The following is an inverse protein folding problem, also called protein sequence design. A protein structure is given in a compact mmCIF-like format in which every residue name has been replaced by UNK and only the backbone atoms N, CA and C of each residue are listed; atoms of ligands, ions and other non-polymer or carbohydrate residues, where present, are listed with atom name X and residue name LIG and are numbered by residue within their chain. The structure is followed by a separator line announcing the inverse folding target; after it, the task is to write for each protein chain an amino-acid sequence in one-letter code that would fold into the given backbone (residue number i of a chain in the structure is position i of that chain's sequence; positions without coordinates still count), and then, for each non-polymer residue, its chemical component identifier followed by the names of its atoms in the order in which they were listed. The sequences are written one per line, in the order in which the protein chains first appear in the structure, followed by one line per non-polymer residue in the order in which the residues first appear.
data_IF_055826447248
#
_entry.id   IF_055826447248
#
_cell.length_a   1.000
_cell.length_b   1.000
_cell.length_c   1.000
_cell.angle_alpha   90.00
_cell.angle_beta   90.00
_cell.angle_gamma   90.00
#
_symmetry.space_group_name_H-M   'P 1'
#
loop_
_entity.id
_entity.type
_entity.pdbx_description
1 polymer ?
#
# COMPACT_ATOMS: atom_id res chain seq x y z
N UNK A 1 -1.41 8.26 7.46
CA UNK A 1 -2.59 7.49 8.52
C UNK A 1 -4.25 7.77 8.07
N UNK A 2 -3.97 9.72 8.94
CA UNK A 2 -5.41 9.27 8.63
C UNK A 2 -6.58 9.80 8.01
N UNK A 3 -5.64 10.34 6.65
CA UNK A 3 -6.58 10.34 5.07
C UNK A 3 -6.66 8.54 4.82
N UNK A 4 -5.41 8.10 4.70
CA UNK A 4 -5.55 6.48 4.41
C UNK A 4 -6.59 6.06 5.12
N UNK A 5 -6.89 6.18 6.21
CA UNK A 5 -8.26 5.36 7.30
C UNK A 5 -9.80 5.72 6.83
N UNK A 6 -9.41 7.25 6.51
CA UNK A 6 -10.66 7.71 6.67
C UNK A 6 -11.59 8.08 5.05
N UNK A 7 -10.71 7.30 4.16
CA UNK A 7 -10.92 7.51 2.80
C UNK A 7 -11.16 9.00 2.29
N UNK A 8 -10.62 9.94 3.31
CA UNK A 8 -10.75 11.40 2.98
C UNK A 8 -9.48 11.81 2.32
N UNK A 9 -9.65 13.11 1.19
CA UNK A 9 -8.36 13.48 0.56
C UNK A 9 -7.45 14.13 1.73
N UNK A 10 -6.09 13.85 1.48
CA UNK A 10 -5.03 14.61 2.22
C UNK A 10 -5.06 16.09 2.47
N UNK A 11 -5.72 16.16 1.50
CA UNK A 11 -5.68 18.38 0.84
C UNK A 11 -6.40 18.60 1.40
N UNK A 12 -7.60 18.39 0.99
CA UNK A 12 -8.87 18.91 2.73
C UNK A 12 -8.34 18.43 3.76
N UNK A 13 -7.69 17.24 4.45
CA UNK A 13 -7.16 17.75 6.12
C UNK A 13 -6.57 19.03 5.92
N UNK A 14 -5.34 19.20 5.00
CA UNK A 14 -4.57 20.39 5.52
C UNK A 14 -4.92 21.73 5.25
N UNK A 15 -6.31 22.02 4.77
CA UNK A 15 -7.18 23.11 4.11
C UNK A 15 -7.89 23.39 5.15
N UNK A 16 -8.36 22.25 6.02
CA UNK A 16 -9.69 22.12 6.83
C UNK A 16 -11.01 22.58 6.21
N UNK A 17 -10.93 22.07 4.55
CA UNK A 17 -12.10 22.25 4.23
C UNK A 17 -12.99 20.85 4.06
N UNK A 18 -13.58 20.48 4.78
CA UNK A 18 -14.60 19.38 5.17
C UNK A 18 -16.02 19.73 4.97
N UNK A 19 -16.64 18.57 4.31
CA UNK A 19 -18.19 18.74 4.52
C UNK A 19 -18.89 18.54 5.57
N UNK A 20 -19.87 18.85 6.16
CA UNK A 20 -20.71 17.88 7.43
C UNK A 20 -20.49 16.22 7.64
N UNK A 21 -20.50 15.63 6.41
CA UNK A 21 -20.49 14.08 6.24
C UNK A 21 -19.31 13.71 6.03
N UNK A 22 -18.78 14.86 5.86
CA UNK A 22 -17.35 13.98 5.48
C UNK A 22 -16.39 13.87 7.21
N UNK A 23 -17.01 15.04 8.47
CA UNK A 23 -16.95 15.17 9.65
C UNK A 23 -17.56 14.41 10.00
N UNK A 24 -18.68 13.24 9.47
CA UNK A 24 -19.28 12.32 10.28
C UNK A 24 -18.68 10.93 9.98
N UNK A 25 -17.97 10.69 8.69
CA UNK A 25 -17.21 10.22 8.39
C UNK A 25 -16.11 9.84 9.09
N UNK A 26 -15.40 10.87 9.66
CA UNK A 26 -13.70 11.17 9.90
C UNK A 26 -13.87 10.74 11.05
N UNK A 27 -15.18 11.06 11.90
CA UNK A 27 -15.14 10.94 13.65
C UNK A 27 -15.58 8.89 13.81
N UNK A 28 -16.56 8.44 12.92
CA UNK A 28 -16.76 7.00 12.87
C UNK A 28 -15.66 6.39 12.46
N UNK A 29 -14.65 6.25 11.26
CA UNK A 29 -13.54 5.48 10.86
C UNK A 29 -12.47 5.92 11.70
N UNK A 30 -11.92 7.43 12.39
CA UNK A 30 -10.77 7.04 13.20
C UNK A 30 -10.94 6.91 14.52
N UNK A 31 -12.26 5.73 15.07
CA UNK A 31 -12.40 5.16 16.38
C UNK A 31 -11.79 3.97 16.35
N UNK A 32 -11.56 3.19 15.24
CA UNK A 32 -10.48 2.29 14.84
C UNK A 32 -8.93 2.65 15.09
N UNK A 33 -8.58 3.51 14.72
CA UNK A 33 -7.33 4.24 14.71
C UNK A 33 -6.51 4.68 16.19
N UNK A 34 -7.50 5.40 17.08
CA UNK A 34 -7.66 5.94 18.27
C UNK A 34 -7.46 4.73 19.52
N UNK A 35 -8.36 3.81 19.23
CA UNK A 35 -8.09 2.11 19.80
C UNK A 35 -6.49 1.74 19.24
N UNK A 36 -6.42 2.15 18.26
CA UNK A 36 -4.71 1.09 17.70
C UNK A 36 -3.46 1.17 19.02
N UNK A 37 -3.32 0.53 19.35
CA UNK A 37 -1.84 0.55 20.02
C UNK A 37 -1.01 0.57 19.40
N UNK A 38 -0.62 2.09 18.72
CA UNK A 38 -0.08 2.52 18.42
C UNK A 38 1.11 3.59 18.86
N UNK A 39 2.58 3.75 18.78
CA UNK A 39 2.96 4.75 19.51
C UNK A 39 3.78 5.15 18.70
N UNK A 40 3.85 6.82 18.53
CA UNK A 40 4.29 7.60 17.64
C UNK A 40 5.51 8.00 18.76
N UNK A 41 6.73 8.21 18.07
CA UNK A 41 7.94 9.38 18.58
C UNK A 41 8.52 10.11 17.66
N UNK A 42 8.04 11.09 17.50
CA UNK A 42 8.86 12.09 16.82
C UNK A 42 10.18 13.17 17.39
N UNK A 43 10.86 12.13 17.58
CA UNK A 43 12.12 13.00 18.37
C UNK A 43 12.83 13.71 17.15
N UNK A 44 13.83 14.50 16.67
CA UNK A 44 14.27 14.64 15.78
C UNK A 44 15.76 13.58 16.19
N UNK A 45 16.54 13.30 15.00
CA UNK A 45 17.98 12.89 15.22
C UNK A 45 18.69 12.28 16.34
N UNK A 46 17.19 11.04 16.63
CA UNK A 46 17.75 9.89 17.54
C UNK A 46 18.48 9.52 17.34
N UNK A 47 19.48 8.93 18.18
CA UNK A 47 20.57 8.01 18.32
C UNK A 47 19.99 6.68 18.83
N UNK A 48 20.98 6.05 18.01
CA UNK A 48 20.72 3.99 18.05
C UNK A 48 20.60 3.62 19.28
N UNK A 49 21.44 4.59 20.43
CA UNK A 49 20.97 4.13 21.89
C UNK A 49 19.95 4.83 22.74
N UNK A 50 19.53 5.78 22.43
CA UNK A 50 18.40 6.16 22.46
C UNK A 50 16.79 5.25 21.89
N UNK A 51 17.17 4.75 20.69
CA UNK A 51 15.87 3.53 19.83
C UNK A 51 15.82 2.38 21.02
N UNK A 52 17.11 2.03 21.52
CA UNK A 52 17.19 1.06 21.90
C UNK A 52 16.67 1.14 23.04
N UNK A 53 16.67 2.11 23.80
CA UNK A 53 16.69 2.46 25.19
C UNK A 53 14.93 2.41 25.59
N UNK A 54 14.15 3.32 24.49
CA UNK A 54 12.79 3.39 24.23
C UNK A 54 11.99 2.29 23.57
N UNK A 55 12.48 1.29 22.46
CA UNK A 55 12.06 -0.02 22.34
C UNK A 55 11.85 -0.93 23.59
N UNK A 56 13.36 -1.11 24.04
CA UNK A 56 12.89 -2.07 25.30
C UNK A 56 12.07 -1.51 26.52
N UNK A 57 11.83 -0.22 26.48
CA UNK A 57 10.77 0.28 27.55
C UNK A 57 9.74 -0.19 27.02
N UNK A 58 9.35 0.11 26.19
CA UNK A 58 7.91 0.00 24.91
C UNK A 58 7.70 -1.57 25.18
N UNK A 59 8.50 -2.32 24.92
CA UNK A 59 8.52 -3.97 25.23
C UNK A 59 8.18 -4.10 26.23
N UNK A 60 8.91 -3.93 27.41
CA UNK A 60 8.59 -4.18 28.88
C UNK A 60 6.96 -4.17 29.67
N UNK A 61 6.29 -2.74 28.78
CA UNK A 61 5.26 -1.91 29.33
C UNK A 61 4.31 -2.34 28.66
N UNK A 62 4.29 -2.41 27.08
CA UNK A 62 3.21 -2.67 26.33
C UNK A 62 2.92 -3.88 25.45
N UNK A 63 4.20 -4.70 25.88
CA UNK A 63 4.47 -6.07 24.65
C UNK A 63 4.62 -5.39 23.03
N UNK A 64 5.32 -4.77 22.99
CA UNK A 64 5.70 -4.27 21.59
C UNK A 64 5.83 -5.68 20.52
N UNK A 65 5.01 -5.37 18.73
CA UNK A 65 4.93 -6.72 18.17
C UNK A 65 6.06 -6.07 17.31
N UNK A 66 6.30 -4.92 16.94
CA UNK A 66 7.15 -4.72 15.71
C UNK A 66 7.88 -3.14 15.76
N UNK A 67 8.70 -2.90 14.97
CA UNK A 67 8.82 -1.56 15.10
C UNK A 67 9.41 -1.03 13.43
N UNK A 68 8.53 0.51 13.67
CA UNK A 68 9.16 0.65 12.62
C UNK A 68 9.79 2.60 12.26
N UNK A 69 10.96 2.32 11.50
CA UNK A 69 11.80 3.60 11.88
C UNK A 69 11.90 4.34 10.34
N UNK A 70 11.89 5.75 10.31
CA UNK A 70 11.35 6.99 8.92
C UNK A 70 12.50 7.69 9.65
N UNK A 71 13.60 8.01 9.30
CA UNK A 71 13.92 7.05 8.44
C UNK A 71 15.71 6.76 9.07
N UNK A 72 16.32 5.32 8.22
CA UNK A 72 17.95 5.57 8.55
C UNK A 72 18.34 6.42 8.80
N UNK A 73 18.59 7.39 7.60
CA UNK A 73 19.77 8.26 7.17
C UNK A 73 19.52 9.75 8.41
N UNK A 74 18.45 9.64 9.40
CA UNK A 74 18.67 11.00 10.06
C UNK A 74 18.22 11.03 11.53
N UNK A 75 19.21 9.13 11.35
CA UNK A 75 19.54 8.35 12.77
C UNK A 75 20.97 8.99 13.09
N UNK A 76 21.48 8.94 14.50
CA UNK A 76 23.22 9.28 14.30
C UNK A 76 23.66 7.98 15.32
N UNK A 77 24.91 8.00 14.91
CA UNK A 77 25.54 6.76 16.08
C UNK A 77 25.88 7.03 17.41
N UNK A 78 25.60 8.27 17.64
CA UNK A 78 25.86 8.79 19.33
C UNK A 78 26.96 9.51 20.10
N UNK A 79 28.23 9.14 18.98
CA UNK A 79 29.44 9.80 19.16
C UNK A 79 30.35 10.44 18.16
N UNK A 80 29.85 11.22 17.06
CA UNK A 80 30.38 12.08 16.16
C UNK A 80 31.10 13.37 16.32
N UNK A 81 32.27 13.36 16.93
CA UNK A 81 32.50 14.81 16.69
C UNK A 81 33.28 15.07 15.37
N UNK A 82 32.30 14.88 14.67
CA UNK A 82 32.44 15.58 13.08
C UNK A 82 33.26 15.39 12.11
N UNK A 83 34.08 14.17 11.93
CA UNK A 83 35.12 13.65 11.18
C UNK A 83 34.38 12.16 10.92
N UNK A 84 33.50 11.74 11.35
CA UNK A 84 33.65 10.19 10.47
C UNK A 84 33.18 10.18 9.26
N UNK A 85 33.36 8.86 8.37
CA UNK A 85 32.63 8.71 7.45
C UNK A 85 31.00 7.83 7.33
N UNK A 86 30.49 9.07 6.34
CA UNK A 86 28.88 8.67 6.81
C UNK A 86 28.42 7.36 6.43
N UNK A 87 29.02 6.59 5.63
CA UNK A 87 28.78 4.76 5.07
C UNK A 87 29.16 4.14 6.55
N UNK A 88 30.14 4.65 7.19
CA UNK A 88 30.60 3.93 8.53
C UNK A 88 29.69 4.38 9.69
N UNK A 89 29.39 5.45 9.57
CA UNK A 89 28.16 6.04 10.78
C UNK A 89 26.86 5.06 10.49
N UNK A 90 26.53 4.39 9.02
CA UNK A 90 25.34 4.05 8.64
C UNK A 90 25.62 2.85 8.62
N UNK A 91 27.00 2.21 8.67
CA UNK A 91 27.00 0.45 8.69
C UNK A 91 26.72 0.25 10.31
N UNK A 92 27.25 0.90 11.14
CA UNK A 92 26.71 1.00 12.43
C UNK A 92 25.17 1.07 12.72
N UNK A 93 24.74 1.67 12.41
CA UNK A 93 23.18 2.25 12.73
C UNK A 93 22.72 0.69 12.24
N UNK A 94 22.82 0.48 10.93
CA UNK A 94 22.62 -1.08 10.67
C UNK A 94 22.43 -2.15 11.58
N UNK A 95 23.85 -2.34 11.77
CA UNK A 95 23.99 -3.29 12.43
C UNK A 95 23.28 -3.25 14.02
N UNK A 96 23.69 -2.49 14.58
CA UNK A 96 22.97 -1.56 16.02
C UNK A 96 21.41 -2.46 15.84
N UNK A 97 20.52 -1.93 14.80
CA UNK A 97 19.45 -2.08 14.67
C UNK A 97 18.91 -3.79 14.29
N UNK A 98 19.75 -4.05 13.78
CA UNK A 98 20.14 -5.69 13.25
C UNK A 98 19.99 -6.24 14.79
N UNK A 99 20.74 -6.01 15.71
CA UNK A 99 20.74 -6.70 17.49
C UNK A 99 20.16 -6.09 17.93
N UNK A 100 18.74 -4.75 17.53
CA UNK A 100 17.99 -4.63 18.92
C UNK A 100 16.51 -5.40 18.06
N UNK A 101 16.53 -5.73 16.87
CA UNK A 101 15.48 -6.19 16.44
C UNK A 101 15.60 -7.94 16.93
N UNK A 102 16.89 -8.43 16.97
CA UNK A 102 17.36 -9.74 17.67
C UNK A 102 17.25 -10.08 19.15
N UNK A 103 17.61 -8.79 19.70
CA UNK A 103 17.40 -8.65 21.23
C UNK A 103 15.92 -8.47 21.61
N UNK A 104 15.39 -7.84 20.92
CA UNK A 104 13.81 -7.68 21.17
C UNK A 104 12.42 -8.48 20.85
N UNK A 105 13.10 -9.46 19.93
CA UNK A 105 12.55 -10.59 19.07
C UNK A 105 11.33 -9.91 18.75
N UNK A 106 11.44 -8.86 17.68
CA UNK A 106 10.48 -8.60 17.18
C UNK A 106 11.00 -7.75 15.47
N UNK A 107 10.18 -8.09 14.62
CA UNK A 107 10.44 -7.23 13.54
C UNK A 107 10.85 -5.80 13.36
N UNK A 108 11.64 -5.44 12.80
CA UNK A 108 12.15 -3.99 12.60
C UNK A 108 11.99 -3.50 10.83
N UNK A 109 11.36 -3.05 10.92
CA UNK A 109 11.20 -2.22 9.21
C UNK A 109 12.28 -1.03 9.41
N UNK A 110 12.83 -0.79 8.59
CA UNK A 110 13.79 0.84 8.64
C UNK A 110 13.62 1.35 7.27
N UNK A 111 12.88 2.45 7.12
CA UNK A 111 13.11 2.94 5.98
C UNK A 111 14.43 3.70 5.15
N UNK A 112 14.94 3.50 4.25
CA UNK A 112 16.43 3.79 3.70
C UNK A 112 15.79 4.93 2.25
N UNK A 113 16.51 5.67 2.27
CA UNK A 113 16.71 6.72 0.97
C UNK A 113 17.64 6.42 0.09
N UNK A 114 17.39 6.00 -1.11
CA UNK A 114 18.16 5.54 -2.66
C UNK A 114 19.13 6.64 -2.55
N UNK A 115 20.42 6.99 -2.90
CA UNK A 115 21.14 7.77 -3.85
C UNK A 115 20.37 8.14 -4.97
N UNK A 116 21.30 9.44 -5.17
CA UNK A 116 20.35 9.70 -6.73
C UNK A 116 20.93 8.85 -7.95
N UNK A 117 21.89 7.72 -8.61
CA UNK A 117 21.97 7.34 -8.77
C UNK A 117 21.32 6.51 -9.75
N UNK A 118 19.68 6.23 -9.00
CA UNK A 118 19.09 5.44 -9.99
C UNK A 118 17.85 6.62 -10.61
N UNK A 119 18.03 7.84 -10.94
CA UNK A 119 17.73 8.85 -11.92
C UNK A 119 18.92 9.16 -12.88
N UNK A 120 19.87 8.31 -12.67
CA UNK A 120 21.36 9.43 -13.89
C UNK A 120 21.43 7.71 -14.71
N UNK A 121 20.90 6.77 -14.29
CA UNK A 121 21.08 5.32 -14.93
C UNK A 121 20.20 5.32 -15.93
N UNK A 122 20.57 4.66 -17.01
CA UNK A 122 19.92 5.03 -18.05
C UNK A 122 19.28 3.62 -18.63
N UNK A 123 18.06 3.53 -19.25
CA UNK A 123 16.90 2.52 -19.41
C UNK A 123 16.13 2.41 -17.95
N UNK A 124 15.96 1.19 -17.35
CA UNK A 124 15.10 1.05 -16.40
C UNK A 124 15.35 1.83 -15.18
N UNK A 125 14.34 2.33 -14.53
CA UNK A 125 14.28 3.35 -13.42
C UNK A 125 14.09 2.32 -11.77
N UNK A 126 13.54 0.97 -12.19
CA UNK A 126 13.74 0.22 -10.86
C UNK A 126 14.97 -0.02 -9.64
N UNK A 127 14.35 0.62 -9.16
CA UNK A 127 15.83 0.08 -8.13
C UNK A 127 16.33 -0.95 -7.39
N UNK A 128 18.09 -1.13 -7.86
CA UNK A 128 18.57 -2.04 -7.34
C UNK A 128 19.72 -2.19 -6.04
N UNK A 129 19.80 -3.10 -5.83
CA UNK A 129 20.76 -3.19 -4.04
C UNK A 129 22.34 -2.29 -4.05
N UNK A 130 22.63 -2.14 -5.28
CA UNK A 130 23.79 -1.20 -6.26
C UNK A 130 23.02 0.19 -5.68
N UNK A 131 22.11 0.52 -5.55
CA UNK A 131 21.59 2.43 -5.39
C UNK A 131 21.68 2.42 -3.59
N UNK A 132 21.43 1.14 -2.99
CA UNK A 132 21.76 1.21 -1.63
C UNK A 132 23.69 2.08 -1.25
N UNK A 133 24.15 2.71 -2.14
CA UNK A 133 25.66 2.51 -2.42
C UNK A 133 25.86 2.99 -1.49
N UNK A 134 25.65 4.08 -0.08
CA UNK A 134 26.48 4.42 0.42
C UNK A 134 26.26 3.52 1.52
N UNK A 135 25.79 2.49 1.50
CA UNK A 135 25.55 1.78 2.56
C UNK A 135 25.51 0.02 2.43
N UNK A 136 26.68 -0.38 1.92
CA UNK A 136 26.62 -2.03 2.02
C UNK A 136 26.31 -2.60 2.76
N UNK A 137 27.07 -2.37 4.32
CA UNK A 137 26.27 -2.91 5.51
C UNK A 137 24.93 -3.12 5.23
N UNK A 138 23.90 -2.19 4.56
CA UNK A 138 22.31 -2.19 4.76
C UNK A 138 22.19 -3.62 4.20
N UNK A 139 22.61 -3.74 2.83
CA UNK A 139 22.11 -4.86 2.12
C UNK A 139 22.84 -6.07 2.82
N UNK A 140 24.20 -6.15 3.42
CA UNK A 140 24.63 -7.13 4.29
C UNK A 140 23.81 -7.56 5.55
N UNK A 141 23.77 -6.84 6.21
CA UNK A 141 22.42 -6.94 7.14
C UNK A 141 21.52 -7.21 7.31
N UNK A 142 20.66 -6.81 6.69
CA UNK A 142 19.20 -7.17 6.48
C UNK A 142 18.96 -8.57 6.09
N UNK A 143 18.06 -8.74 6.37
CA UNK A 143 17.09 -9.98 5.86
C UNK A 143 15.92 -9.94 5.14
N UNK A 144 15.70 -9.15 4.70
CA UNK A 144 14.85 -8.37 3.60
C UNK A 144 15.25 -7.36 3.04
N UNK A 145 15.48 -6.99 1.91
CA UNK A 145 15.60 -5.88 1.30
C UNK A 145 14.33 -5.89 0.30
N UNK A 146 13.25 -4.52 0.47
CA UNK A 146 12.07 -4.64 -0.49
C UNK A 146 12.52 -2.81 -1.46
N UNK A 147 12.34 -2.74 -2.59
CA UNK A 147 11.92 -1.72 -2.97
C UNK A 147 10.83 -1.23 -3.39
N UNK A 148 10.46 0.41 -3.33
CA UNK A 148 8.72 0.83 -4.39
C UNK A 148 9.35 1.16 -5.39
N UNK A 149 8.41 0.65 -5.99
CA UNK A 149 8.54 1.66 -7.37
C UNK A 149 7.23 2.19 -8.45
N UNK A 150 7.23 2.91 -8.91
CA UNK A 150 5.87 3.10 -9.82
C UNK A 150 6.05 3.80 -11.19
N UNK A 151 5.51 2.76 -12.17
CA UNK A 151 5.96 3.74 -12.96
C UNK A 151 4.96 4.61 -14.03
N UNK A 152 4.09 4.87 -13.36
CA UNK A 152 3.30 5.91 -13.43
C UNK A 152 3.87 7.42 -13.07
N UNK A 153 5.42 6.96 -12.05
CA UNK A 153 5.68 8.49 -11.95
C UNK A 153 7.02 8.57 -13.11
N UNK A 154 7.63 8.13 -13.48
CA UNK A 154 8.32 7.88 -14.44
C UNK A 154 7.80 8.26 -16.66
N UNK A 155 6.46 8.51 -16.56
CA UNK A 155 5.54 8.66 -17.35
C UNK A 155 5.65 7.62 -18.57
N UNK A 156 5.60 6.02 -17.35
CA UNK A 156 5.55 4.64 -17.97
C UNK A 156 3.54 4.39 -18.04
N UNK A 157 3.37 4.16 -19.08
CA UNK A 157 2.04 3.63 -19.06
C UNK A 157 1.17 2.43 -19.32
N UNK A 158 2.02 1.90 -20.03
CA UNK A 158 2.12 0.37 -20.18
C UNK A 158 3.15 -0.26 -19.55
N UNK A 159 2.91 -1.79 -18.92
CA UNK A 159 4.07 -2.37 -18.56
C UNK A 159 4.31 -3.78 -19.42
N UNK A 160 5.38 -4.35 -19.45
CA UNK A 160 6.16 -5.29 -20.59
C UNK A 160 5.17 -6.45 -20.91
N UNK A 161 3.98 -6.28 -19.90
CA UNK A 161 2.89 -7.55 -20.54
C UNK A 161 2.03 -6.48 -21.15
N UNK A 162 1.63 -5.34 -21.37
CA UNK A 162 0.76 -4.64 -21.81
C UNK A 162 0.27 -4.08 -21.17
N UNK A 163 -0.26 -4.24 -19.78
CA UNK A 163 -1.44 -3.63 -18.96
C UNK A 163 -0.81 -2.08 -18.44
N UNK A 164 -1.79 -1.43 -18.12
CA UNK A 164 -1.69 -0.40 -17.87
C UNK A 164 -1.39 0.14 -16.37
N UNK A 165 -0.78 0.83 -16.05
CA UNK A 165 0.02 1.37 -15.26
C UNK A 165 -0.71 2.37 -14.26
N UNK A 166 -1.33 2.61 -14.32
CA UNK A 166 -2.19 4.11 -14.41
C UNK A 166 -2.37 3.54 -11.68
N UNK A 167 -2.01 4.01 -11.49
CA UNK A 167 -2.20 3.33 -10.03
C UNK A 167 -1.48 2.67 -9.47
N UNK A 168 -0.56 1.86 -10.04
CA UNK A 168 0.49 0.63 -10.01
C UNK A 168 1.48 1.24 -9.03
N UNK A 169 1.55 0.59 -8.16
CA UNK A 169 2.79 0.38 -7.52
C UNK A 169 3.38 -1.23 -7.43
N UNK A 170 4.76 -1.46 -7.47
CA UNK A 170 5.33 -2.35 -7.58
C UNK A 170 6.34 -2.51 -5.93
N UNK A 171 6.28 -3.61 -5.04
CA UNK A 171 6.99 -3.68 -4.26
C UNK A 171 7.87 -4.98 -4.24
N UNK A 172 9.26 -4.55 -4.88
CA UNK A 172 10.09 -5.33 -5.47
C UNK A 172 11.14 -6.07 -4.38
N UNK A 173 10.95 -7.07 -3.83
CA UNK A 173 11.80 -8.27 -2.91
C UNK A 173 13.20 -8.40 -3.70
N UNK A 174 14.17 -7.51 -3.36
CA UNK A 174 15.43 -7.53 -4.11
C UNK A 174 16.30 -8.46 -3.31
N UNK A 175 15.88 -8.69 -1.84
CA UNK A 175 16.69 -9.47 -1.08
C UNK A 175 16.10 -10.50 0.07
N UNK A 176 16.19 -11.53 0.03
CA UNK A 176 15.55 -12.49 1.04
C UNK A 176 16.71 -13.58 1.21
N UNK A 177 16.64 -13.64 2.63
CA UNK A 177 17.70 -14.55 2.76
C UNK A 177 17.02 -15.81 3.24
N UNK A 178 15.45 -15.80 2.92
CA UNK A 178 14.88 -17.35 3.77
C UNK A 178 14.04 -17.54 2.71
N UNK A 179 13.70 -17.19 0.92
CA UNK A 179 13.06 -17.22 0.23
C UNK A 179 13.39 -16.67 -1.28
N UNK A 180 12.41 -16.56 -2.08
CA UNK A 180 12.54 -16.18 -2.81
C UNK A 180 12.55 -15.01 -3.25
N UNK A 181 13.07 -14.17 -4.70
CA UNK A 181 12.63 -13.10 -5.03
C UNK A 181 11.88 -12.78 -5.95
N UNK A 182 10.67 -12.07 -5.69
CA UNK A 182 9.67 -11.83 -6.41
C UNK A 182 9.32 -9.89 -6.56
N UNK A 183 8.73 -9.85 -7.58
CA UNK A 183 7.96 -8.51 -7.32
C UNK A 183 6.09 -8.57 -7.15
N UNK A 184 5.78 -7.84 -6.26
CA UNK A 184 4.61 -7.83 -6.15
C UNK A 184 4.07 -6.74 -6.56
N UNK A 185 2.72 -7.23 -7.46
CA UNK A 185 2.29 -5.73 -7.74
C UNK A 185 1.08 -5.10 -6.84
N UNK A 186 0.58 -3.54 -6.44
CA UNK A 186 0.29 -3.13 -5.78
C UNK A 186 -0.64 -2.18 -6.28
N UNK A 187 -2.27 -1.69 -5.82
CA UNK A 187 -2.31 -0.44 -6.53
C UNK A 187 -1.82 0.57 -5.37
N UNK A 188 -1.80 1.82 -5.89
CA UNK A 188 -1.40 3.03 -4.93
C UNK A 188 -2.13 4.47 -5.47
N UNK A 189 -3.02 4.63 -4.64
CA UNK A 189 -4.09 5.54 -4.55
C UNK A 189 -3.18 7.12 -4.28
N UNK A 190 -2.73 7.81 -5.49
CA UNK A 190 -1.88 8.85 -4.56
C UNK A 190 -2.37 9.92 -3.84
N UNK A 191 -3.55 10.22 -4.04
CA UNK A 191 -4.44 11.85 -2.85
C UNK A 191 -4.81 10.77 -1.64
N UNK A 192 -4.88 9.50 -1.63
CA UNK A 192 -4.95 8.75 -0.23
C UNK A 192 -3.57 8.91 0.86
N UNK A 193 -2.55 8.44 -0.37
CA UNK A 193 -1.75 7.64 0.09
C UNK A 193 -1.53 6.32 0.30
N UNK A 194 -2.17 5.76 -0.02
CA UNK A 194 -2.66 4.93 0.21
C UNK A 194 -2.26 3.25 -0.86
N UNK A 195 -1.60 2.65 0.02
CA UNK A 195 -1.08 0.98 -0.89
C UNK A 195 -2.68 0.21 -0.54
N UNK A 196 -3.11 -0.83 -1.72
CA UNK A 196 -4.27 -1.97 -1.48
C UNK A 196 -3.59 -2.92 -2.45
N UNK A 197 -4.37 -3.73 -2.37
CA UNK A 197 -4.58 -5.15 -3.03
C UNK A 197 -4.08 -4.93 -4.58
N UNK A 198 -3.84 -5.27 -5.51
CA UNK A 198 -3.78 -4.92 -7.01
C UNK A 198 -5.02 -5.74 -7.37
N UNK A 199 -5.42 -6.75 -6.58
CA UNK A 199 -6.57 -7.59 -7.40
C UNK A 199 -8.15 -6.38 -5.78
N UNK A 200 -8.25 -5.60 -6.22
CA UNK A 200 -9.92 -5.16 -6.06
C UNK A 200 -10.66 -5.30 -6.98
N UNK A 201 -10.52 -6.27 -8.11
CA UNK A 201 -11.40 -6.17 -8.83
C UNK A 201 -11.94 -7.46 -9.80
N UNK A 202 -11.12 -8.55 -9.09
CA UNK A 202 -11.35 -9.98 -9.89
C UNK A 202 -12.23 -10.48 -8.90
N UNK A 203 -12.86 -9.96 -8.44
CA UNK A 203 -14.05 -10.89 -7.73
C UNK A 203 -15.26 -10.14 -7.35
N UNK A 204 -15.67 -9.08 -8.66
CA UNK A 204 -17.29 -8.34 -8.83
C UNK A 204 -17.34 -9.31 -9.30
N UNK A 205 -18.38 -10.42 -9.17
CA UNK A 205 -19.48 -10.82 -10.02
C UNK A 205 -20.09 -10.28 -11.17
N UNK A 206 -19.62 -8.76 -11.57
CA UNK A 206 -20.29 -8.37 -12.00
C UNK A 206 -19.58 -7.56 -13.12
N UNK A 207 -18.31 -8.13 -13.68
CA UNK A 207 -17.44 -7.46 -14.51
C UNK A 207 -16.17 -8.49 -14.74
N UNK A 208 -16.96 -10.11 -15.52
CA UNK A 208 -16.63 -10.84 -15.90
C UNK A 208 -17.25 -10.39 -17.48
N UNK A 209 -16.54 -9.89 -18.62
CA UNK A 209 -16.98 -9.72 -19.53
C UNK A 209 -16.73 -10.64 -20.45
N UNK A 210 -18.13 -11.46 -19.94
CA UNK A 210 -19.00 -11.95 -21.16
C UNK A 210 -19.96 -10.76 -21.13
N UNK A 211 -19.82 -10.00 -22.28
CA UNK A 211 -21.04 -9.59 -22.96
C UNK A 211 -22.25 -10.37 -22.84
N UNK A 212 -23.23 -10.10 -21.94
CA UNK A 212 -24.53 -10.60 -22.42
C UNK A 212 -24.66 -10.58 -24.05
N UNK A 213 -24.59 -11.08 -24.22
CA UNK A 213 -25.17 -11.64 -26.22
C UNK A 213 -26.54 -11.53 -26.22
N UNK A 214 -27.29 -10.87 -26.70
CA UNK A 214 -29.03 -10.53 -26.60
C UNK A 214 -29.49 -12.23 -27.13
N UNK A 215 -29.79 -12.59 -26.79
CA UNK A 215 -30.68 -13.70 -26.95
C UNK A 215 -30.96 -14.01 -28.06
N UNK A 216 -30.69 -14.57 -29.28
CA UNK A 216 -31.40 -14.95 -30.38
C UNK A 216 -32.35 -16.05 -30.82
N UNK A 217 -32.59 -16.18 -29.64
CA UNK A 217 -33.77 -16.92 -29.51
C UNK A 217 -35.63 -16.72 -30.06
N UNK A 218 -35.00 -15.59 -30.11
CA UNK A 218 -36.45 -15.09 -30.95
C UNK A 218 -36.51 -15.21 -32.51
N UNK A 219 -34.92 -15.33 -33.15
CA UNK A 219 -34.76 -14.93 -34.58
C UNK A 219 -34.40 -16.01 -35.37
N UNK A 220 -34.89 -17.24 -34.29
CA UNK A 220 -34.50 -18.73 -34.95
C UNK A 220 -35.69 -19.91 -34.63
N UNK A 221 -37.19 -18.90 -35.02
CA UNK A 221 -38.35 -19.71 -35.16
C UNK A 221 -38.79 -20.86 -34.85
N UNK A 222 -38.64 -20.76 -33.21
CA UNK A 222 -38.79 -22.32 -32.73
C UNK A 222 -39.73 -22.11 -31.36
N UNK A 223 -39.98 -21.12 -30.41
CA UNK A 223 -40.73 -20.83 -29.51
C UNK A 223 -42.15 -20.33 -29.82
N UNK A 224 -43.03 -21.45 -29.54
CA UNK A 224 -44.55 -21.48 -29.37
C UNK A 224 -44.31 -20.12 -28.65
N UNK A 225 -45.01 -19.17 -28.81
CA UNK A 225 -45.25 -18.22 -28.67
C UNK A 225 -46.81 -18.06 -28.06
N UNK A 226 -47.73 -18.49 -27.06
CA UNK A 226 -48.54 -18.25 -26.50
C UNK A 226 -49.15 -17.09 -26.22
N UNK A 227 -49.54 -16.11 -26.88
CA UNK A 227 -50.51 -15.29 -26.75
C UNK A 227 -51.97 -15.70 -26.39
N UNK A 228 -51.62 -15.67 -25.15
CA UNK A 228 -53.05 -15.43 -24.37
C UNK A 228 -53.93 -13.88 -24.69
N UNK A 229 -54.77 -14.31 -25.36
CA UNK A 229 -55.89 -12.96 -26.00
C UNK A 229 -56.41 -12.28 -24.41
N UNK A 230 -56.59 -10.74 -24.48
CA UNK A 230 -57.19 -9.92 -23.27
C UNK A 230 -58.70 -10.21 -23.24
N UNK A 231 -59.29 -10.93 -22.26
CA UNK A 231 -60.60 -10.79 -22.06
C UNK A 231 -61.94 -9.61 -22.81
N UNK A 232 -61.22 -8.88 -23.17
CA UNK A 232 -62.13 -7.59 -24.08
C UNK A 232 -62.01 -7.82 -25.88
N UNK A 233 -61.94 -9.05 -26.08
CA UNK A 233 -62.24 -9.10 -27.80
C UNK A 233 -63.33 -10.20 -27.39
N UNK A 234 -63.80 -10.67 -27.14
CA UNK A 234 -65.15 -11.87 -27.00
C UNK A 234 -66.24 -10.53 -27.53
N UNK A 235 -67.43 -11.02 -28.06
CA UNK A 235 -68.62 -10.64 -28.05
C UNK A 235 -69.28 -10.48 -27.16
N UNK A 236 -70.04 -9.26 -26.82
CA UNK A 236 -70.57 -8.74 -25.34
C UNK A 236 -71.58 -9.70 -25.55
N UNK A 237 -72.37 -10.14 -24.62
CA UNK A 237 -72.77 -11.16 -23.86
C UNK A 237 -73.14 -10.74 -22.50
N UNK A 238 -74.86 -10.43 -22.43
CA UNK A 238 -75.24 -9.29 -21.33
C UNK A 238 -75.55 -10.39 -20.10
N UNK A 239 -74.81 -10.59 -18.92
CA UNK A 239 -76.06 -10.75 -17.91
C UNK A 239 -74.95 -10.99 -16.56
N UNK A 240 -74.78 -9.92 -15.96
CA UNK A 240 -74.67 -9.98 -14.78
C UNK A 240 -75.96 -10.18 -13.91
N UNK A 241 -75.59 -11.15 -12.82
CA UNK A 241 -76.16 -10.84 -11.34
C UNK A 241 -75.61 -11.45 -10.34
N UNK A 242 -75.33 -10.38 -9.54
CA UNK A 242 -74.04 -10.46 -7.86
C UNK A 242 -73.41 -11.04 -7.72
#
# INVERSE_FOLDING_TARGET
MVAAESELSAEKFRKGDLQDYEYQQLQTRIKKLAKAKLFIDDTPALSVFELRAKCRRLKQKHGISMVIIDYLQLMTAGNDNGKGNREQEISTISRSIKSIAKELDVPVIALSQLSRSVETRGGDKRPILSDLRESGAIEQDADIVCFIYRPEYYGITEDADGMDTENMGELIVAKHRNGGLDTVKMRFTKHLAKFSDYNAFSESPFDGGGAMAPNTDFANGGAKTMTVGSKMNGPGDEDSPF
#
